data_IF_856571380227
#
_entry.id   IF_856571380227
#
_cell.length_a   1.000
_cell.length_b   1.000
_cell.length_c   1.000
_cell.angle_alpha   90.00
_cell.angle_beta   90.00
_cell.angle_gamma   90.00
#
_symmetry.space_group_name_H-M   'P 1'
#
loop_
_entity.id
_entity.type
_entity.pdbx_description
1 polymer ?
#
# COMPACT_ATOMS: atom_id res chain seq x y z
N UNK A 1 -3.26 10.92 -3.82
CA UNK A 1 -4.22 9.75 -5.07
C UNK A 1 -3.36 9.05 -5.87
N UNK A 2 -4.33 7.82 -5.87
CA UNK A 2 -3.57 6.60 -5.87
C UNK A 2 -4.40 5.94 -7.45
N UNK A 3 -3.40 5.95 -8.23
CA UNK A 3 -4.30 5.63 -9.34
C UNK A 3 -3.60 4.82 -9.99
N UNK A 4 -4.84 3.54 -9.46
CA UNK A 4 -4.52 2.21 -10.29
C UNK A 4 -4.54 1.72 -11.64
N UNK A 5 -4.29 -0.02 -11.77
CA UNK A 5 -3.79 0.13 -13.41
C UNK A 5 -5.47 -0.21 -14.07
N UNK A 6 -6.61 -0.27 -13.44
CA UNK A 6 -7.77 -0.14 -14.06
C UNK A 6 -8.42 1.42 -14.06
N UNK A 7 -7.58 2.52 -12.99
CA UNK A 7 -8.13 3.70 -13.39
C UNK A 7 -6.84 4.58 -14.98
N UNK A 8 -6.23 4.15 -14.96
CA UNK A 8 -5.41 3.88 -16.19
C UNK A 8 -6.11 3.22 -17.62
N UNK A 9 -6.34 1.97 -17.45
CA UNK A 9 -7.34 1.50 -18.41
C UNK A 9 -8.47 2.22 -18.56
N UNK A 10 -9.16 2.95 -17.85
CA UNK A 10 -10.13 4.02 -18.27
C UNK A 10 -9.82 5.30 -18.66
N UNK A 11 -8.48 5.84 -18.27
CA UNK A 11 -8.52 6.81 -18.87
C UNK A 11 -7.73 6.81 -20.35
N UNK A 12 -7.38 5.29 -20.55
CA UNK A 12 -6.75 5.25 -22.14
C UNK A 12 -7.57 4.78 -23.12
N UNK A 13 -8.96 4.14 -22.57
CA UNK A 13 -10.39 4.23 -23.36
C UNK A 13 -11.18 5.27 -23.70
N UNK A 14 -11.20 6.08 -22.84
CA UNK A 14 -11.67 7.29 -22.95
C UNK A 14 -10.70 8.54 -24.04
N UNK A 15 -9.61 8.07 -24.27
CA UNK A 15 -8.92 8.68 -24.49
C UNK A 15 -8.81 8.32 -26.15
N UNK A 16 -9.20 7.10 -26.42
CA UNK A 16 -9.58 6.83 -27.81
C UNK A 16 -8.16 5.64 -28.17
N UNK A 17 -7.50 5.04 -26.88
CA UNK A 17 -6.54 4.17 -27.36
C UNK A 17 -7.19 2.80 -27.30
N UNK A 18 -7.28 2.05 -28.66
CA UNK A 18 -8.07 0.91 -28.27
C UNK A 18 -6.87 -0.31 -27.89
N UNK A 19 -5.85 -0.06 -27.05
CA UNK A 19 -4.75 -1.19 -26.35
C UNK A 19 -5.52 -1.92 -25.38
N UNK A 20 -4.54 -2.82 -25.58
CA UNK A 20 -5.31 -4.23 -24.96
C UNK A 20 -4.94 -3.96 -23.63
N UNK A 21 -5.93 -4.81 -21.88
CA UNK A 21 -5.78 -4.65 -20.89
C UNK A 21 -4.01 -4.80 -20.24
N UNK A 22 -3.76 -5.80 -21.06
CA UNK A 22 -2.19 -6.07 -20.79
C UNK A 22 -1.57 -5.31 -21.27
N UNK A 23 -1.94 -4.45 -21.96
CA UNK A 23 -0.94 -3.91 -22.41
C UNK A 23 -0.58 -2.50 -21.36
N UNK A 24 -1.31 -1.67 -21.22
CA UNK A 24 -1.71 -0.94 -20.60
C UNK A 24 -1.40 -1.33 -18.86
N UNK A 25 -1.14 -2.96 -18.59
CA UNK A 25 -1.20 -3.04 -17.21
C UNK A 25 0.89 -3.40 -17.15
N UNK A 26 1.44 -3.77 -18.36
CA UNK A 26 2.58 -3.84 -19.02
C UNK A 26 3.09 -2.64 -18.85
N UNK A 27 2.63 -1.49 -19.24
CA UNK A 27 3.05 0.38 -19.14
C UNK A 27 2.94 0.63 -17.68
N UNK A 28 1.85 0.06 -17.20
CA UNK A 28 1.84 0.80 -15.75
C UNK A 28 2.85 0.06 -15.05
N UNK A 29 3.53 -0.82 -14.72
CA UNK A 29 4.72 -1.16 -14.49
C UNK A 29 6.07 -0.85 -14.72
N UNK A 30 6.37 -0.21 -15.78
CA UNK A 30 7.18 0.00 -16.45
C UNK A 30 7.65 1.08 -15.89
N UNK A 31 6.43 2.23 -16.09
CA UNK A 31 6.15 3.29 -15.76
C UNK A 31 6.77 4.20 -14.38
N UNK A 32 6.46 2.93 -13.38
CA UNK A 32 6.50 2.70 -11.73
C UNK A 32 5.36 3.69 -11.67
N UNK A 33 4.19 3.95 -12.15
CA UNK A 33 3.39 3.88 -11.57
C UNK A 33 2.43 3.39 -10.26
N UNK A 34 2.81 2.25 -10.12
CA UNK A 34 2.78 1.64 -8.87
C UNK A 34 3.53 2.33 -7.74
N UNK A 35 3.02 3.04 -7.05
CA UNK A 35 3.84 4.01 -5.97
C UNK A 35 3.78 2.82 -4.84
N UNK A 36 5.04 2.27 -4.15
CA UNK A 36 4.92 1.39 -3.46
C UNK A 36 4.06 1.99 -2.14
N UNK A 37 3.06 1.42 -1.49
CA UNK A 37 2.80 2.11 -0.33
C UNK A 37 3.97 1.61 0.59
N UNK A 38 4.29 2.85 1.60
CA UNK A 38 5.18 2.72 2.36
C UNK A 38 4.46 1.78 3.83
N UNK A 39 5.02 0.68 3.69
CA UNK A 39 4.55 -0.11 4.53
C UNK A 39 3.73 0.04 5.94
N UNK A 40 2.85 0.59 6.11
CA UNK A 40 2.17 1.10 7.69
C UNK A 40 3.21 0.69 8.79
N UNK A 41 4.14 2.44 9.19
CA UNK A 41 4.95 1.83 9.74
C UNK A 41 4.68 0.98 10.82
N UNK A 42 3.92 1.18 11.48
CA UNK A 42 3.27 -0.18 12.45
C UNK A 42 2.15 -0.59 12.39
N UNK A 43 1.48 -1.57 12.54
CA UNK A 43 0.09 -2.07 12.65
C UNK A 43 -0.50 -0.84 14.70
N UNK A 44 -1.32 -0.13 14.30
CA UNK A 44 -1.71 0.40 15.31
C UNK A 44 -2.14 -0.56 16.84
N UNK A 45 -2.38 -1.67 16.54
CA UNK A 45 -2.62 -2.47 17.50
C UNK A 45 -0.98 -3.37 17.84
N UNK A 46 -0.24 -3.10 17.76
CA UNK A 46 1.62 -3.63 18.06
C UNK A 46 1.74 -2.42 18.19
N UNK A 47 0.94 -1.18 18.50
CA UNK A 47 1.70 0.19 19.78
C UNK A 47 1.36 -0.65 21.31
N UNK A 48 0.14 -0.38 21.05
CA UNK A 48 -0.50 -1.08 22.51
C UNK A 48 -0.03 -1.86 23.31
N UNK A 49 0.38 -2.74 22.22
CA UNK A 49 1.10 -4.22 23.39
C UNK A 49 2.17 -3.40 24.13
N UNK A 50 3.40 -2.66 23.94
CA UNK A 50 4.73 -1.94 24.58
C UNK A 50 3.70 -1.81 25.93
N UNK A 51 2.80 -1.03 25.97
CA UNK A 51 2.37 -0.36 26.90
C UNK A 51 1.61 -0.56 28.24
N UNK A 52 1.40 -2.41 27.71
CA UNK A 52 0.97 -2.82 28.72
C UNK A 52 2.01 -4.16 30.19
N UNK A 53 3.33 -3.45 29.44
CA UNK A 53 4.62 -4.29 30.25
C UNK A 53 4.99 -2.88 31.36
N UNK A 54 4.81 -3.05 32.58
CA UNK A 54 4.93 -3.09 33.47
C UNK A 54 4.51 -3.24 34.83
N UNK A 55 4.90 -4.52 34.60
CA UNK A 55 4.80 -5.41 35.71
C UNK A 55 5.65 -5.60 37.07
N UNK A 56 5.71 -4.40 37.57
CA UNK A 56 6.27 -4.24 39.13
C UNK A 56 6.16 -5.25 39.79
N UNK A 57 6.92 -6.33 39.85
CA UNK A 57 7.08 -7.33 40.66
C UNK A 57 8.41 -6.83 42.00
N UNK A 58 7.97 -6.37 43.17
CA UNK A 58 8.98 -5.93 44.07
C UNK A 58 9.01 -7.87 44.57
N UNK A 59 10.69 -7.75 43.98
CA UNK A 59 11.01 -9.21 44.95
C UNK A 59 11.30 -8.72 46.67
N UNK A 60 10.22 -9.93 47.21
CA UNK A 60 10.92 -9.64 48.63
C UNK A 60 11.33 -11.06 49.53
N UNK A 61 12.23 -10.91 50.21
CA UNK A 61 13.29 -11.96 51.14
C UNK A 61 12.27 -13.12 51.17
#
# INVERSE_FOLDING_TARGET
>A
MRYGCQRLFTLLRREGWPDNHKRAHRLYFLEGLHLPSKRPKRSRAAAHRLERVKLQRPYQS
#
